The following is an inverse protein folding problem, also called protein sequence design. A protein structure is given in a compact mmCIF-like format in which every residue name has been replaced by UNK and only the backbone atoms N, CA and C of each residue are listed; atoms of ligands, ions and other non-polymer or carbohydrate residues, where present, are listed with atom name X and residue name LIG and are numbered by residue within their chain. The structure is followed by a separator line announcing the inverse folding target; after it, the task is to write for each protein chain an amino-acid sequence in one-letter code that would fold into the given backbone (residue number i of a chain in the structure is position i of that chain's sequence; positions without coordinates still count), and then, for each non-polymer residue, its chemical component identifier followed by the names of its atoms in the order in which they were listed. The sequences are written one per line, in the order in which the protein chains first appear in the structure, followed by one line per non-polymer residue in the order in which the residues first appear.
data_IF_170421634137
#
_entry.id   IF_170421634137
#
_cell.length_a   1.000
_cell.length_b   1.000
_cell.length_c   1.000
_cell.angle_alpha   90.00
_cell.angle_beta   90.00
_cell.angle_gamma   90.00
#
_symmetry.space_group_name_H-M   'P 1'
#
loop_
_entity.id
_entity.type
_entity.pdbx_description
1 polymer ?
#
# COMPACT_ATOMS: atom_id res chain seq x y z
N UNK A 1 -8.37 0.78 9.83
CA UNK A 1 -6.96 0.68 9.53
C UNK A 1 -6.34 -0.45 11.05
N UNK A 2 -6.50 -0.28 12.10
CA UNK A 2 -5.83 -0.71 12.98
C UNK A 2 -5.93 -2.39 13.01
N UNK A 3 -7.45 -3.26 12.37
CA UNK A 3 -7.34 -4.85 12.69
C UNK A 3 -6.88 -5.11 11.46
N UNK A 4 -6.63 -4.66 10.35
CA UNK A 4 -5.77 -5.15 9.11
C UNK A 4 -4.07 -4.71 8.94
N UNK A 5 -3.95 -3.94 8.88
CA UNK A 5 -1.86 -3.85 9.57
C UNK A 5 -2.09 -4.76 10.67
N UNK A 6 -2.79 -4.50 12.45
CA UNK A 6 -2.16 -5.33 13.24
C UNK A 6 -2.23 -7.29 12.94
N UNK A 7 -3.16 -7.50 12.11
CA UNK A 7 -3.28 -9.12 12.14
C UNK A 7 -2.63 -9.63 10.90
N UNK A 8 -2.06 -9.08 9.89
CA UNK A 8 -1.63 -9.55 8.60
C UNK A 8 -0.07 -8.99 8.39
N UNK A 9 0.34 -8.32 9.58
CA UNK A 9 1.76 -7.85 9.56
C UNK A 9 2.72 -8.64 10.56
N UNK A 10 1.52 -9.35 10.96
CA UNK A 10 2.25 -9.99 12.68
C UNK A 10 2.15 -11.20 11.77
N UNK A 11 1.73 -11.86 11.22
CA UNK A 11 1.17 -13.50 10.88
C UNK A 11 1.98 -13.60 9.57
N UNK A 12 2.68 -12.93 8.30
CA UNK A 12 2.95 -12.99 7.70
C UNK A 12 4.95 -13.17 7.32
N UNK A 13 4.72 -14.47 6.66
CA UNK A 13 6.36 -14.55 7.02
C UNK A 13 7.17 -14.29 5.71
N UNK A 14 8.14 -13.44 5.91
CA UNK A 14 9.07 -12.62 4.60
C UNK A 14 9.40 -13.21 3.81
N UNK A 15 9.03 -14.31 3.44
CA UNK A 15 9.50 -14.98 2.11
C UNK A 15 8.09 -15.38 1.25
N UNK A 16 7.06 -14.81 1.63
CA UNK A 16 5.77 -14.27 0.99
C UNK A 16 5.64 -13.02 0.50
N UNK A 17 6.22 -12.09 0.85
CA UNK A 17 6.27 -10.60 1.21
C UNK A 17 6.33 -10.25 -0.54
N UNK A 18 6.91 -10.25 -1.77
CA UNK A 18 7.44 -10.12 -2.51
C UNK A 18 6.41 -10.44 -3.65
N UNK A 19 5.28 -11.65 -3.51
CA UNK A 19 4.38 -12.24 -4.11
C UNK A 19 3.27 -11.65 -3.61
N UNK A 20 2.79 -11.09 -2.36
CA UNK A 20 1.90 -10.21 -2.00
C UNK A 20 1.81 -9.17 -2.19
N UNK A 21 3.40 -8.26 -2.18
CA UNK A 21 2.90 -7.01 -2.75
C UNK A 21 3.07 -7.03 -4.64
N UNK A 22 3.38 -7.73 -5.30
CA UNK A 22 3.27 -7.87 -6.33
C UNK A 22 1.59 -8.34 -6.49
N UNK A 23 0.79 -9.08 -6.32
CA UNK A 23 -0.61 -9.60 -5.83
C UNK A 23 -1.48 -8.14 -5.75
N UNK A 24 -0.59 -6.94 -4.90
CA UNK A 24 -1.66 -6.19 -3.98
C UNK A 24 -1.70 -5.31 -5.35
N UNK A 25 -0.45 -4.92 -6.03
CA UNK A 25 -0.33 -4.15 -7.25
C UNK A 25 -1.32 -4.21 -7.86
N UNK A 26 -1.69 -5.96 -8.79
CA UNK A 26 -2.30 -6.19 -9.59
C UNK A 26 -3.52 -5.90 -9.05
N UNK A 27 -3.96 -6.05 -8.15
CA UNK A 27 -5.36 -5.93 -7.57
C UNK A 27 -5.81 -4.35 -7.42
N UNK A 28 -4.91 -3.48 -7.15
CA UNK A 28 -5.18 -1.85 -7.35
C UNK A 28 -5.75 -1.28 -8.88
N UNK A 29 -5.03 -1.66 -9.54
CA UNK A 29 -5.70 -1.91 -10.92
C UNK A 29 -6.83 -2.14 -10.88
N UNK A 30 -7.98 -2.97 -11.28
CA UNK A 30 -8.95 -3.60 -11.32
C UNK A 30 -9.98 -2.48 -10.15
N UNK A 31 -8.69 -2.28 -8.84
CA UNK A 31 -9.68 -1.25 -8.36
C UNK A 31 -10.42 -0.23 -8.44
N UNK A 32 -9.16 0.55 -8.82
CA UNK A 32 -9.67 1.68 -9.26
C UNK A 32 -10.27 2.16 -10.77
N UNK A 33 -10.10 1.27 -11.67
CA UNK A 33 -11.09 0.95 -12.86
C UNK A 33 -13.01 0.70 -12.50
N UNK A 34 -12.44 0.08 -11.34
CA UNK A 34 -14.02 -0.21 -10.65
C UNK A 34 -14.74 1.48 -10.30
N UNK A 35 -13.88 1.62 -9.31
CA UNK A 35 -14.10 3.12 -8.56
C UNK A 35 -14.31 4.08 -9.95
N UNK A 36 -13.70 4.27 -10.84
CA UNK A 36 -13.76 5.15 -11.81
C UNK A 36 -15.11 4.83 -12.89
N UNK A 37 -15.71 3.93 -13.22
CA UNK A 37 -17.18 3.43 -13.38
C UNK A 37 -18.22 3.21 -12.23
N UNK A 38 -18.00 3.79 -11.28
CA UNK A 38 -19.07 3.74 -10.51
C UNK A 38 -20.48 4.53 -10.70
N UNK A 39 -20.70 3.93 -11.54
CA UNK A 39 -22.28 5.01 -11.40
C UNK A 39 -23.22 4.74 -10.17
N UNK A 40 -23.33 3.70 -9.16
CA UNK A 40 -24.16 3.29 -7.82
C UNK A 40 -23.06 3.58 -6.57
N UNK A 41 -23.75 4.33 -5.76
CA UNK A 41 -22.81 4.23 -4.50
C UNK A 41 -22.56 2.92 -3.79
N UNK A 42 -23.08 1.74 -4.29
CA UNK A 42 -22.43 0.11 -3.74
C UNK A 42 -21.48 0.10 -4.39
N UNK A 43 -21.08 0.06 -5.75
CA UNK A 43 -20.30 -0.28 -6.79
C UNK A 43 -18.67 1.09 -5.99
N UNK A 44 -18.97 1.91 -5.80
CA UNK A 44 -17.68 2.84 -5.28
C UNK A 44 -17.71 2.18 -4.00
N UNK A 45 -18.44 1.75 -3.05
CA UNK A 45 -18.07 1.07 -1.45
C UNK A 45 -17.38 -0.17 -2.03
N UNK A 46 -17.95 -1.13 -2.63
CA UNK A 46 -17.00 -1.98 -2.76
C UNK A 46 -15.79 -1.63 -3.43
N UNK A 47 -15.52 -0.84 -4.82
CA UNK A 47 -14.09 -0.56 -5.08
C UNK A 47 -13.59 0.01 -4.25
N UNK A 48 -14.03 1.00 -3.06
CA UNK A 48 -13.17 1.64 -1.81
C UNK A 48 -13.10 0.15 -1.31
N UNK A 49 -13.61 -0.60 -1.05
CA UNK A 49 -12.98 -1.87 0.15
C UNK A 49 -12.13 -2.37 -0.47
N UNK A 50 -12.14 -2.76 -1.86
CA UNK A 50 -11.36 -3.39 -2.16
C UNK A 50 -9.77 -2.58 -2.37
N UNK A 51 -9.88 -1.56 -2.71
CA UNK A 51 -8.70 -0.92 -2.60
C UNK A 51 -8.16 -0.74 -0.80
N UNK A 52 -8.97 -0.49 -0.08
CA UNK A 52 -8.41 -0.28 1.34
C UNK A 52 -7.52 -1.59 1.16
N UNK A 53 -7.81 -3.00 0.92
CA UNK A 53 -7.37 -4.05 1.25
C UNK A 53 -5.85 -4.21 0.61
N UNK A 54 -5.93 -4.07 -0.85
CA UNK A 54 -4.82 -4.00 -1.72
C UNK A 54 -3.62 -2.63 -1.24
N UNK A 55 -4.36 -1.77 -0.91
CA UNK A 55 -3.39 -0.54 -0.24
C UNK A 55 -2.59 -0.92 0.98
N UNK A 56 -3.41 -1.44 2.37
CA UNK A 56 -2.53 -1.90 3.33
C UNK A 56 -1.85 -3.30 3.32
N UNK A 57 -2.00 -4.11 1.67
CA UNK A 57 -1.59 -4.88 1.92
C UNK A 57 0.02 -4.95 1.44
N UNK A 58 0.21 -3.37 0.20
CA UNK A 58 1.36 -2.95 -0.64
C UNK A 58 2.11 -2.00 0.43
N UNK A 59 1.48 -0.85 1.49
CA UNK A 59 2.35 -0.46 2.10
C UNK A 59 2.80 -1.06 3.16
N UNK A 60 2.64 -1.98 3.80
CA UNK A 60 3.18 -2.83 4.64
C UNK A 60 4.14 -4.12 3.85
N UNK A 61 3.98 -4.55 3.25
CA UNK A 61 4.99 -5.24 2.58
C UNK A 61 5.75 -4.48 1.98
N UNK A 62 5.77 -3.15 1.24
CA UNK A 62 7.05 -2.23 0.89
C UNK A 62 7.83 -1.97 2.57
N UNK A 63 7.37 -1.65 3.40
CA UNK A 63 8.44 -1.18 4.46
C UNK A 63 8.59 -2.19 5.28
N UNK A 64 7.90 -3.73 4.95
CA UNK A 64 8.64 -5.08 5.61
C UNK A 64 9.84 -5.12 4.40
N UNK A 65 9.64 -5.26 3.59
CA UNK A 65 10.96 -5.40 2.76
C UNK A 65 11.90 -5.15 3.21
N UNK A 66 11.69 -3.17 2.81
CA UNK A 66 12.64 -2.39 3.47
C UNK A 66 13.56 -2.48 4.45
N UNK A 67 12.85 -3.64 5.28
CA UNK A 67 13.50 -3.58 7.06
C UNK A 67 13.82 -4.79 6.89
N UNK A 68 13.60 -6.11 5.69
CA UNK A 68 14.63 -7.24 5.99
C UNK A 68 16.13 -7.38 5.34
N UNK A 69 16.21 -6.40 4.34
CA UNK A 69 17.04 -5.86 3.23
C UNK A 69 18.11 -5.47 3.75
N UNK A 70 18.24 -4.54 5.16
CA UNK A 70 19.43 -4.32 6.11
C UNK A 70 19.47 -4.63 7.41
N UNK A 71 20.58 -4.58 7.65
CA UNK A 71 21.15 -5.45 9.01
C UNK A 71 21.01 -4.00 10.08
N UNK A 72 20.65 -4.06 11.40
CA UNK A 72 20.26 -3.04 12.32
C UNK A 72 20.65 -1.61 12.42
N UNK A 73 21.93 -0.93 11.88
CA UNK A 73 22.49 0.07 12.35
C UNK A 73 21.60 1.29 11.96
N UNK A 74 21.00 1.20 10.76
CA UNK A 74 20.75 2.57 9.44
C UNK A 74 18.95 2.47 9.73
N UNK A 75 18.52 1.19 10.38
CA UNK A 75 16.71 1.27 9.36
C UNK A 75 16.29 2.75 10.12
N UNK A 76 16.33 3.32 11.05
CA UNK A 76 15.73 4.54 11.16
C UNK A 76 15.84 5.32 10.16
N UNK A 77 17.24 5.90 9.63
CA UNK A 77 17.14 6.62 8.71
C UNK A 77 16.80 6.12 7.04
N UNK A 78 16.19 5.04 7.06
CA UNK A 78 16.41 4.56 5.54
C UNK A 78 14.29 4.01 6.17
N UNK A 79 14.44 4.18 7.06
CA UNK A 79 12.81 3.89 7.51
C UNK A 79 11.99 5.92 7.09
N UNK A 80 13.13 6.67 7.61
CA UNK A 80 12.92 8.05 7.29
C UNK A 80 13.08 8.57 6.21
N UNK A 81 13.61 8.08 4.76
CA UNK A 81 14.20 8.54 3.87
C UNK A 81 12.32 7.73 3.14
N UNK A 82 12.06 6.46 3.04
CA UNK A 82 10.93 6.13 3.08
C UNK A 82 9.86 6.65 3.22
N UNK A 83 9.60 7.12 4.26
CA UNK A 83 8.57 8.25 4.71
C UNK A 83 8.66 9.23 4.02
N UNK A 84 10.29 9.92 3.87
CA UNK A 84 10.19 11.29 3.05
C UNK A 84 9.64 10.96 1.74
N UNK A 85 9.99 10.06 0.75
CA UNK A 85 9.28 9.59 -1.11
C UNK A 85 8.23 9.42 -0.20
N UNK A 86 7.19 9.03 0.39
CA UNK A 86 6.31 8.57 0.34
C UNK A 86 5.41 10.18 0.95
N UNK A 87 5.85 11.20 1.45
CA UNK A 87 5.61 12.62 1.97
C UNK A 87 5.83 13.44 0.77
N UNK A 88 6.37 13.00 -0.30
CA UNK A 88 6.65 13.75 -1.78
C UNK A 88 5.91 13.23 -2.74
N UNK A 89 5.37 11.90 -2.52
CA UNK A 89 4.30 11.09 -3.42
C UNK A 89 3.13 11.68 -3.28
N UNK A 90 2.81 12.02 -2.12
CA UNK A 90 1.67 12.54 -1.44
C UNK A 90 1.64 14.44 -2.21
N UNK A 91 2.67 14.71 -1.98
CA UNK A 91 2.41 16.31 -2.28
C UNK A 91 2.27 16.43 -3.75
N UNK A 92 3.04 15.67 -5.07
CA UNK A 92 2.89 15.69 -6.21
C UNK A 92 1.94 15.05 -6.85
N UNK A 93 1.55 14.22 -5.97
CA UNK A 93 -0.43 12.96 -6.87
C UNK A 93 -1.06 14.60 -7.18
N UNK A 94 -1.50 15.34 -5.63
CA UNK A 94 -2.57 16.00 -6.27
C UNK A 94 -2.39 17.08 -7.33
N UNK A 95 -1.58 17.52 -7.49
CA UNK A 95 -0.67 18.62 -8.73
C UNK A 95 -0.98 18.03 -9.84
N UNK A 96 -0.61 16.42 -10.09
CA UNK A 96 -0.73 15.85 -11.83
C UNK A 96 -2.28 15.41 -11.52
N UNK A 97 -2.46 15.08 -10.44
CA UNK A 97 -3.80 14.72 -10.67
C UNK A 97 -5.20 15.78 -11.01
N UNK A 98 -4.61 16.71 -10.30
CA UNK A 98 -5.53 18.65 -10.91
C UNK A 98 -5.71 18.77 -12.01
N UNK A 99 -4.60 18.35 -13.00
CA UNK A 99 -4.15 18.91 -14.13
C UNK A 99 -5.15 17.45 -15.13
#
# INVERSE_FOLDING_TARGET
MLPIQGRIVRRTPMIKQKRVAEIGIICIIPAYLIIGQATNQYILYLGLFLYAIASATVVSCLTSLVSAVHPSTDKGALAGVFRSIGALARALAPMIAST
#
